data_IF_009369525488
#
_entry.id   IF_009369525488
#
_cell.length_a   1.000
_cell.length_b   1.000
_cell.length_c   1.000
_cell.angle_alpha   90.00
_cell.angle_beta   90.00
_cell.angle_gamma   90.00
#
_symmetry.space_group_name_H-M   'P 1'
#
loop_
_entity.id
_entity.type
_entity.pdbx_description
1 polymer ?
#
# COMPACT_ATOMS: atom_id res chain seq x y z
N UNK A 1 -16.86 -6.57 1.73
CA UNK A 1 -15.58 -4.77 2.13
C UNK A 1 -14.37 -5.84 1.87
N UNK A 2 -13.93 -5.56 0.83
CA UNK A 2 -12.49 -5.84 0.87
C UNK A 2 -11.47 -5.15 1.45
N UNK A 3 -10.41 -5.69 2.12
CA UNK A 3 -9.46 -4.83 2.63
C UNK A 3 -8.03 -5.30 2.40
N UNK A 4 -7.36 -4.42 2.26
CA UNK A 4 -5.77 -4.19 1.25
C UNK A 4 -4.97 -3.65 2.73
N UNK A 5 -4.11 -4.50 2.77
CA UNK A 5 -2.37 -3.83 3.35
C UNK A 5 -1.56 -3.57 2.67
N UNK A 6 -0.96 -2.40 2.53
CA UNK A 6 0.10 -2.20 1.32
C UNK A 6 1.34 -1.95 2.52
N UNK A 7 2.34 -2.94 2.89
CA UNK A 7 3.97 -2.34 3.45
C UNK A 7 4.84 -1.97 2.09
N UNK A 8 5.17 -0.82 2.45
CA UNK A 8 6.24 -0.33 1.70
C UNK A 8 7.15 0.58 2.28
N UNK A 9 8.35 1.10 1.70
CA UNK A 9 9.26 2.30 2.36
C UNK A 9 8.28 3.45 1.84
N UNK A 10 8.32 4.32 2.97
CA UNK A 10 7.92 6.22 2.85
C UNK A 10 7.90 6.54 1.57
N UNK A 11 6.57 6.80 0.94
CA UNK A 11 6.72 7.40 -0.67
C UNK A 11 5.50 9.19 0.05
N UNK A 12 5.67 9.96 -1.72
CA UNK A 12 5.11 11.12 -1.51
C UNK A 12 3.73 11.34 -1.43
N UNK A 13 3.16 12.19 -0.58
CA UNK A 13 1.45 11.88 -0.33
C UNK A 13 1.06 11.59 -1.76
N UNK A 14 1.57 12.45 -2.72
CA UNK A 14 1.02 12.32 -4.13
C UNK A 14 0.93 11.09 -4.59
N UNK A 15 2.19 10.49 -4.57
CA UNK A 15 2.09 8.76 -4.93
C UNK A 15 1.43 8.13 -4.30
N UNK A 16 1.02 8.47 -2.82
CA UNK A 16 0.23 7.71 -2.00
C UNK A 16 -1.64 7.60 -2.15
N UNK A 17 -1.70 8.61 -2.96
CA UNK A 17 -2.94 9.04 -3.52
C UNK A 17 -3.36 8.45 -4.28
N UNK A 18 -2.16 8.38 -5.98
CA UNK A 18 -2.31 7.72 -6.91
C UNK A 18 -2.48 5.96 -6.31
N UNK A 19 -1.94 5.94 -6.02
CA UNK A 19 -2.06 4.46 -5.77
C UNK A 19 -3.63 3.62 -4.78
N UNK A 20 -3.35 4.18 -3.57
CA UNK A 20 -5.36 4.18 -3.19
C UNK A 20 -6.04 4.34 -4.61
N UNK A 21 -5.93 5.06 -5.03
CA UNK A 21 -7.10 5.00 -6.35
C UNK A 21 -7.16 4.17 -6.92
N UNK A 22 -5.81 3.35 -7.55
CA UNK A 22 -5.97 2.87 -8.26
C UNK A 22 -6.15 1.14 -7.87
N UNK A 23 -5.81 1.33 -5.97
CA UNK A 23 -6.26 -0.04 -5.49
C UNK A 23 -7.60 -0.11 -5.62
N UNK A 24 -8.54 0.98 -5.19
CA UNK A 24 -9.84 0.98 -4.94
C UNK A 24 -10.57 0.53 -6.41
N UNK A 25 -9.89 1.29 -7.49
CA UNK A 25 -10.58 0.78 -8.83
C UNK A 25 -10.36 -0.75 -8.89
N UNK A 26 -9.46 -1.24 -9.01
CA UNK A 26 -8.91 -2.74 -9.22
C UNK A 26 -9.73 -3.78 -8.18
N UNK A 27 -10.45 -3.74 -7.31
CA UNK A 27 -11.08 -4.22 -6.25
C UNK A 27 -12.93 -3.71 -6.67
N UNK A 28 -12.93 -2.64 -7.19
CA UNK A 28 -14.45 -2.29 -8.05
C UNK A 28 -14.25 -3.22 -8.87
N UNK A 29 -13.96 -3.30 -9.70
CA UNK A 29 -13.52 -4.01 -11.24
C UNK A 29 -13.45 -5.56 -11.03
N UNK A 30 -12.69 -5.86 -9.89
CA UNK A 30 -12.87 -7.46 -9.45
C UNK A 30 -13.75 -8.01 -9.00
N UNK A 31 -14.68 -7.23 -7.97
CA UNK A 31 -15.33 -7.73 -6.86
C UNK A 31 -16.52 -6.96 -6.85
N UNK A 32 -16.78 -6.52 -7.93
CA UNK A 32 -18.20 -5.37 -8.28
C UNK A 32 -18.47 -5.58 -7.13
N UNK A 33 -17.96 -4.82 -6.09
CA UNK A 33 -18.46 -3.70 -4.88
C UNK A 33 -18.24 -2.61 -5.14
N UNK A 34 -19.04 -1.37 -4.38
CA UNK A 34 -18.57 -0.05 -4.38
C UNK A 34 -17.69 0.74 -3.40
N UNK A 35 -16.91 1.62 -4.08
CA UNK A 35 -15.69 1.72 -4.00
C UNK A 35 -15.66 2.27 -2.38
N UNK A 36 -16.80 2.62 -1.40
CA UNK A 36 -16.70 3.11 -0.03
C UNK A 36 -16.68 1.95 0.78
N UNK A 37 -16.62 0.61 0.26
CA UNK A 37 -17.01 -0.51 0.45
C UNK A 37 -15.23 -1.27 0.73
N UNK A 38 -14.07 -0.80 -0.30
CA UNK A 38 -13.25 -1.26 -0.25
C UNK A 38 -11.73 -0.53 0.24
N UNK A 39 -11.27 -0.66 1.54
CA UNK A 39 -10.34 0.01 2.47
C UNK A 39 -9.07 -0.29 2.13
N UNK A 40 -8.15 0.77 1.99
CA UNK A 40 -6.90 0.41 2.05
C UNK A 40 -6.10 1.19 3.26
N UNK A 41 -5.55 0.54 4.04
CA UNK A 41 -4.52 0.32 4.38
C UNK A 41 -2.83 0.69 3.77
N UNK A 42 -2.08 2.19 4.58
CA UNK A 42 -1.10 1.95 4.12
C UNK A 42 0.19 2.11 5.07
N UNK A 43 0.91 0.78 4.99
CA UNK A 43 1.87 0.94 6.64
C UNK A 43 3.09 1.51 5.66
N UNK A 44 3.99 2.44 6.29
CA UNK A 44 5.40 2.69 5.88
C UNK A 44 6.20 2.45 6.80
N UNK A 45 7.62 1.72 6.18
CA UNK A 45 8.35 1.32 7.30
C UNK A 45 9.70 1.86 6.61
N UNK A 46 10.64 2.70 7.13
CA UNK A 46 11.48 3.68 7.18
C UNK A 46 12.56 2.40 6.80
N UNK A 47 13.57 3.07 5.92
CA UNK A 47 14.50 1.50 5.47
C UNK A 47 15.38 0.81 6.57
N UNK A 48 15.59 1.53 7.85
CA UNK A 48 16.28 0.94 9.38
C UNK A 48 15.13 0.27 10.05
N UNK A 49 14.31 0.14 9.58
CA UNK A 49 12.85 -1.11 9.94
C UNK A 49 12.20 -2.02 9.46
N UNK A 50 12.91 -2.34 7.73
CA UNK A 50 12.63 -3.08 6.87
C UNK A 50 13.76 -3.86 6.66
N UNK A 51 14.11 -5.27 6.91
CA UNK A 51 14.99 -5.84 6.29
C UNK A 51 14.49 -7.22 4.94
N UNK A 52 15.62 -7.22 4.38
CA UNK A 52 15.11 -8.40 3.05
C UNK A 52 16.67 -9.11 3.11
N UNK A 53 16.80 -10.48 3.07
CA UNK A 53 17.95 -11.51 3.28
C UNK A 53 18.57 -11.40 4.33
N UNK A 54 18.21 -10.60 5.83
CA UNK A 54 19.01 -10.32 6.71
C UNK A 54 20.18 -9.34 7.31
N UNK A 55 19.62 -8.23 6.12
CA UNK A 55 20.09 -6.42 6.09
C UNK A 55 19.28 -5.97 5.86
N UNK A 56 19.47 -4.81 6.92
CA UNK A 56 18.44 -3.63 6.39
C UNK A 56 18.16 -2.93 5.38
N UNK A 57 17.76 -2.41 4.56
CA UNK A 57 17.36 -1.94 3.29
C UNK A 57 18.34 -0.45 3.31
N UNK A 58 18.09 -0.10 4.97
CA UNK A 58 19.41 1.43 5.23
C UNK A 58 20.77 0.82 4.85
N UNK A 59 21.48 -0.63 4.69
CA UNK A 59 22.73 -1.18 4.96
C UNK A 59 23.03 -1.23 3.45
N UNK A 60 21.93 -0.71 2.43
CA UNK A 60 22.69 -0.83 1.09
C UNK A 60 23.17 0.32 0.58
#
# INVERSE_FOLDING_TARGET
MPNVIVQQLPKSPEATRDLVRRITDAFVDACQTPAEAVHVWIEEYPADRYAAGGKLLADK
#
